data_IF_677597837864
#
_entry.id   IF_677597837864
#
_cell.length_a   1.000
_cell.length_b   1.000
_cell.length_c   1.000
_cell.angle_alpha   90.00
_cell.angle_beta   90.00
_cell.angle_gamma   90.00
#
_symmetry.space_group_name_H-M   'P 1'
#
loop_
_entity.id
_entity.type
_entity.pdbx_description
1 polymer ?
#
# COMPACT_ATOMS: atom_id res chain seq x y z
N UNK A 1 -7.35 23.16 17.28
CA UNK A 1 -8.13 22.02 17.78
C UNK A 1 -8.82 21.13 16.92
N UNK A 2 -9.51 21.63 16.29
CA UNK A 2 -10.69 20.82 15.53
C UNK A 2 -9.23 19.57 14.60
N UNK A 3 -8.18 19.85 14.09
CA UNK A 3 -7.29 18.69 13.79
C UNK A 3 -6.97 17.35 14.50
N UNK A 4 -7.29 17.76 16.27
CA UNK A 4 -6.51 16.74 17.36
C UNK A 4 -8.04 16.03 17.23
N UNK A 5 -9.14 16.87 17.48
CA UNK A 5 -10.66 16.35 17.57
C UNK A 5 -10.68 15.18 16.61
N UNK A 6 -10.44 15.58 15.39
CA UNK A 6 -10.90 14.33 14.08
C UNK A 6 -9.28 13.49 14.49
N UNK A 7 -8.61 13.73 14.69
CA UNK A 7 -7.71 12.56 15.16
C UNK A 7 -8.13 11.64 16.18
N UNK A 8 -8.05 12.16 17.25
CA UNK A 8 -8.72 11.35 18.40
C UNK A 8 -9.76 10.43 17.64
N UNK A 9 -11.24 11.30 17.35
CA UNK A 9 -12.19 10.44 16.55
C UNK A 9 -12.01 9.14 15.89
N UNK A 10 -10.80 9.50 14.86
CA UNK A 10 -10.10 8.58 13.61
C UNK A 10 -9.77 7.51 14.80
N UNK A 11 -8.85 7.68 15.71
CA UNK A 11 -8.29 6.83 16.36
C UNK A 11 -9.15 6.13 17.07
N UNK A 12 -10.17 6.73 17.93
CA UNK A 12 -11.30 6.23 18.72
C UNK A 12 -12.44 5.21 17.65
N UNK A 13 -12.60 5.53 16.50
CA UNK A 13 -13.30 4.77 15.42
C UNK A 13 -12.75 3.57 15.19
N UNK A 14 -11.42 3.43 15.05
CA UNK A 14 -9.93 2.26 14.82
C UNK A 14 -10.65 1.34 16.51
N UNK A 15 -10.83 2.01 17.36
CA UNK A 15 -10.71 0.97 18.48
C UNK A 15 -12.23 0.54 18.44
N UNK A 16 -13.31 0.94 18.42
CA UNK A 16 -14.42 0.78 18.11
C UNK A 16 -14.92 -0.13 17.05
N UNK A 17 -14.45 0.06 15.73
CA UNK A 17 -14.35 -1.21 14.58
C UNK A 17 -13.94 -2.15 15.55
N UNK A 18 -13.23 -2.63 16.22
CA UNK A 18 -12.21 -3.42 16.34
C UNK A 18 -13.10 -4.24 17.68
N UNK A 19 -14.29 -3.29 18.28
CA UNK A 19 -15.49 -4.21 19.63
C UNK A 19 -16.48 -4.64 18.76
N UNK A 20 -16.69 -3.45 17.57
CA UNK A 20 -17.97 -4.02 16.88
C UNK A 20 -18.14 -5.31 16.08
N UNK A 21 -16.71 -5.56 15.08
CA UNK A 21 -16.47 -6.66 14.63
C UNK A 21 -16.59 -8.02 15.45
N UNK A 22 -16.64 -7.52 16.80
CA UNK A 22 -16.40 -8.99 17.68
C UNK A 22 -18.00 -9.14 18.16
N UNK A 23 -19.03 -8.33 18.20
CA UNK A 23 -20.11 -8.06 18.74
C UNK A 23 -21.04 -8.23 17.13
N UNK A 24 -20.51 -8.64 16.29
CA UNK A 24 -21.89 -8.77 15.20
C UNK A 24 -21.98 -9.97 15.00
N UNK A 25 -22.71 -10.95 14.89
CA UNK A 25 -22.93 -11.97 14.44
C UNK A 25 -22.63 -12.43 13.02
N UNK A 26 -22.56 -11.56 12.14
CA UNK A 26 -22.60 -11.51 10.70
C UNK A 26 -20.99 -11.18 10.72
N UNK A 27 -20.00 -12.24 10.17
CA UNK A 27 -18.76 -11.66 10.01
C UNK A 27 -18.39 -11.01 8.77
N UNK A 28 -18.80 -9.79 9.14
CA UNK A 28 -17.98 -8.18 8.28
C UNK A 28 -16.57 -8.38 8.57
N UNK A 29 -15.74 -8.05 7.59
CA UNK A 29 -14.42 -7.41 7.18
C UNK A 29 -14.38 -6.10 8.20
N UNK A 30 -12.94 -6.43 9.01
CA UNK A 30 -12.77 -4.89 10.04
C UNK A 30 -12.80 -3.51 8.78
N UNK A 31 -11.73 -3.58 7.29
CA UNK A 31 -11.95 -2.69 6.71
C UNK A 31 -13.14 -2.15 6.60
N UNK A 32 -14.27 -2.58 6.58
CA UNK A 32 -15.76 -2.06 5.91
C UNK A 32 -16.46 -1.41 7.29
N UNK A 33 -16.21 -2.15 8.08
CA UNK A 33 -16.68 -1.61 9.47
C UNK A 33 -15.65 -0.17 9.49
N UNK A 34 -14.24 -0.07 9.32
CA UNK A 34 -13.55 1.05 9.56
C UNK A 34 -13.87 2.15 8.55
N UNK A 35 -14.70 1.60 7.59
CA UNK A 35 -14.54 2.63 6.30
C UNK A 35 -15.97 3.10 6.75
N UNK A 36 -16.93 2.27 6.87
CA UNK A 36 -18.81 3.00 7.73
C UNK A 36 -18.70 3.70 8.67
N UNK A 37 -17.97 3.43 9.69
CA UNK A 37 -17.29 4.65 10.97
C UNK A 37 -16.73 6.07 10.33
N UNK A 38 -15.76 5.93 9.24
CA UNK A 38 -15.11 6.93 8.82
C UNK A 38 -16.17 7.87 7.77
N UNK A 39 -17.15 7.46 6.97
CA UNK A 39 -18.06 7.75 6.51
C UNK A 39 -19.32 8.97 7.70
N UNK A 40 -19.54 8.24 8.98
CA UNK A 40 -20.38 8.41 9.32
C UNK A 40 -19.83 9.85 10.93
N UNK A 41 -18.45 10.19 10.30
CA UNK A 41 -18.00 10.82 11.55
C UNK A 41 -17.75 12.56 10.30
N UNK A 42 -17.49 11.97 8.54
CA UNK A 42 -17.72 12.81 8.23
C UNK A 42 -19.15 13.35 7.88
N UNK A 43 -20.26 12.59 8.17
CA UNK A 43 -21.37 13.35 8.46
C UNK A 43 -21.75 13.75 9.44
N UNK A 44 -20.81 13.87 10.69
CA UNK A 44 -21.13 14.42 11.88
C UNK A 44 -20.54 15.55 11.88
N UNK A 45 -19.63 15.99 11.58
CA UNK A 45 -18.59 16.75 11.36
C UNK A 45 -18.42 18.12 10.71
N UNK A 46 -20.09 17.57 9.35
CA UNK A 46 -20.06 18.15 8.07
C UNK A 46 -18.95 18.88 7.58
N UNK A 47 -17.28 18.71 7.84
CA UNK A 47 -16.41 19.00 7.20
C UNK A 47 -15.38 17.77 6.44
N UNK A 48 -15.00 17.31 5.82
CA UNK A 48 -13.88 16.38 5.21
C UNK A 48 -12.69 17.14 5.42
N UNK A 49 -11.88 16.04 6.17
CA UNK A 49 -10.20 16.26 6.48
C UNK A 49 -9.41 17.11 4.95
N UNK A 50 -8.52 17.97 5.21
CA UNK A 50 -8.03 18.11 3.67
C UNK A 50 -6.79 17.26 3.52
N UNK A 51 -6.96 15.71 3.03
CA UNK A 51 -5.49 15.42 3.14
C UNK A 51 -4.48 15.94 2.16
N UNK A 52 -3.25 16.00 2.94
CA UNK A 52 -2.05 16.25 2.43
C UNK A 52 -1.72 15.13 1.45
N UNK A 53 -1.19 14.83 -0.06
CA UNK A 53 -1.41 13.55 -0.25
C UNK A 53 0.35 13.23 -0.13
N UNK A 54 1.65 14.38 0.26
CA UNK A 54 2.76 13.77 0.43
C UNK A 54 2.48 13.28 1.78
N UNK A 55 2.15 14.15 2.86
CA UNK A 55 2.31 13.69 4.12
C UNK A 55 1.45 12.72 4.54
N UNK A 56 0.07 12.08 3.71
CA UNK A 56 -0.12 10.54 3.54
C UNK A 56 0.52 9.60 2.97
N UNK A 57 1.64 9.43 1.97
CA UNK A 57 2.39 9.30 1.56
C UNK A 57 3.71 8.79 2.29
N UNK A 58 3.95 9.77 3.02
CA UNK A 58 4.70 9.73 3.86
C UNK A 58 4.86 9.12 5.17
N UNK A 59 3.30 9.18 6.01
CA UNK A 59 3.29 8.89 6.76
C UNK A 59 2.67 7.08 6.92
N UNK A 60 2.25 6.53 6.17
CA UNK A 60 1.31 5.41 5.69
C UNK A 60 2.01 4.58 5.11
N UNK A 61 2.69 5.02 3.74
CA UNK A 61 3.50 3.57 3.15
C UNK A 61 4.47 3.14 3.80
N UNK A 62 5.63 3.96 4.20
CA UNK A 62 6.57 3.59 4.71
C UNK A 62 6.89 2.44 5.73
N UNK A 63 6.36 2.73 6.71
CA UNK A 63 6.66 1.79 7.77
C UNK A 63 5.03 0.51 7.45
N UNK A 64 3.96 0.56 6.61
CA UNK A 64 3.18 -1.07 5.94
C UNK A 64 4.56 -1.46 5.13
N UNK A 65 4.82 -1.10 4.19
CA UNK A 65 5.46 -1.64 3.38
C UNK A 65 7.11 -2.22 3.74
N UNK A 66 7.57 -1.65 4.90
CA UNK A 66 8.60 -1.97 5.78
C UNK A 66 8.35 -3.29 6.26
N UNK A 67 7.14 -3.15 7.01
CA UNK A 67 6.79 -4.19 7.83
C UNK A 67 6.15 -5.22 6.69
N UNK A 68 5.74 -5.27 5.61
CA UNK A 68 5.32 -6.67 4.76
C UNK A 68 6.91 -7.16 4.47
N UNK A 69 7.83 -6.27 3.97
CA UNK A 69 8.94 -7.08 3.75
C UNK A 69 10.01 -7.62 4.81
N UNK A 70 9.62 -6.83 6.26
CA UNK A 70 10.27 -7.28 7.23
C UNK A 70 9.61 -8.97 7.89
N UNK A 71 8.43 -8.78 7.32
CA UNK A 71 7.67 -10.49 7.15
C UNK A 71 7.89 -11.22 6.64
N UNK A 72 8.26 -11.18 5.56
CA UNK A 72 8.26 -11.78 4.28
C UNK A 72 8.29 -13.29 4.86
N UNK A 73 8.17 -14.38 4.06
CA UNK A 73 8.53 -15.80 3.91
C UNK A 73 9.84 -15.86 3.09
N UNK A 74 10.82 -15.89 3.73
CA UNK A 74 12.41 -15.92 2.90
C UNK A 74 12.14 -17.15 2.00
N UNK A 75 12.59 -17.97 2.52
CA UNK A 75 12.14 -19.50 2.14
C UNK A 75 11.14 -19.63 1.04
N UNK A 76 9.88 -19.12 1.15
CA UNK A 76 8.63 -19.24 0.36
C UNK A 76 9.05 -18.53 -0.74
N UNK A 77 9.20 -17.06 -0.53
CA UNK A 77 9.65 -16.07 -1.91
C UNK A 77 10.78 -16.66 -2.57
N UNK A 78 11.77 -17.24 -2.04
CA UNK A 78 13.19 -17.96 -3.06
C UNK A 78 13.11 -18.89 -3.45
N UNK A 79 12.30 -19.86 -2.73
CA UNK A 79 11.59 -21.10 -3.78
C UNK A 79 10.70 -20.53 -5.27
N UNK A 80 9.72 -20.07 -4.96
CA UNK A 80 8.39 -19.29 -5.93
C UNK A 80 9.22 -18.20 -6.38
N UNK A 81 10.18 -17.51 -6.56
CA UNK A 81 10.53 -16.35 -7.19
C UNK A 81 10.04 -16.18 -8.36
N UNK A 82 10.45 -17.28 -8.88
CA UNK A 82 9.47 -16.78 -10.90
C UNK A 82 8.34 -16.68 -10.80
N UNK A 83 7.13 -17.24 -10.50
CA UNK A 83 6.16 -17.15 -10.28
C UNK A 83 5.66 -15.86 -9.44
N UNK A 84 6.33 -15.00 -7.97
CA UNK A 84 6.39 -14.13 -7.59
C UNK A 84 6.48 -13.12 -8.72
N UNK A 85 7.77 -13.35 -9.49
CA UNK A 85 8.18 -12.20 -10.35
C UNK A 85 6.96 -11.80 -11.46
N UNK A 86 6.47 -13.00 -11.70
CA UNK A 86 6.06 -13.11 -13.06
C UNK A 86 4.71 -12.52 -12.90
N UNK A 87 3.82 -12.59 -11.90
CA UNK A 87 2.35 -12.05 -11.10
C UNK A 87 2.69 -10.45 -10.76
N UNK A 88 3.77 -10.42 -10.26
CA UNK A 88 3.76 -8.98 -9.92
C UNK A 88 4.35 -7.97 -10.73
N UNK A 89 4.88 -8.75 -12.13
CA UNK A 89 5.11 -7.64 -13.10
C UNK A 89 4.49 -7.81 -14.37
N UNK A 90 4.36 -9.15 -14.83
CA UNK A 90 3.61 -9.70 -15.55
C UNK A 90 2.24 -9.37 -15.62
N UNK A 91 1.57 -9.68 -14.80
CA UNK A 91 0.27 -9.79 -14.66
C UNK A 91 -0.25 -8.37 -14.32
N UNK A 92 0.55 -7.10 -13.80
CA UNK A 92 -0.22 -5.89 -13.30
C UNK A 92 0.50 -5.59 -14.91
N UNK A 93 1.18 -5.87 -15.71
CA UNK A 93 1.56 -5.18 -16.93
C UNK A 93 0.60 -5.26 -17.45
N UNK A 94 0.10 -6.72 -18.04
CA UNK A 94 -1.21 -7.43 -18.29
C UNK A 94 -2.66 -6.90 -18.14
N UNK A 95 -2.38 -6.39 -16.94
CA UNK A 95 -3.83 -6.32 -16.24
C UNK A 95 -3.84 -4.78 -16.53
N UNK A 96 -2.89 -3.89 -16.79
CA UNK A 96 -2.79 -1.93 -16.77
C UNK A 96 -3.12 -2.29 -18.26
N UNK A 97 -2.16 -2.75 -19.60
CA UNK A 97 -2.54 -2.42 -20.59
C UNK A 97 -4.07 -3.12 -21.03
N UNK A 98 -4.45 -4.22 -20.54
CA UNK A 98 -5.83 -4.63 -20.97
C UNK A 98 -7.61 -3.93 -20.54
N UNK A 99 -6.77 -3.86 -18.79
CA UNK A 99 -8.27 -2.99 -18.68
C UNK A 99 -8.19 -1.20 -18.56
N UNK A 100 -6.87 -0.91 -19.56
CA UNK A 100 -6.45 0.49 -19.77
C UNK A 100 -7.16 0.26 -20.62
N UNK A 101 -6.76 -0.23 -22.20
CA UNK A 101 -7.80 -0.42 -23.22
C UNK A 101 -9.42 -0.76 -23.25
N UNK A 102 -9.60 -1.61 -22.07
CA UNK A 102 -10.68 -1.48 -21.83
C UNK A 102 -11.63 0.24 -21.15
N UNK A 103 -11.12 0.50 -20.25
CA UNK A 103 -11.40 1.78 -19.68
C UNK A 103 -11.84 2.28 -21.14
N UNK A 104 -10.90 3.06 -22.01
CA UNK A 104 -11.16 3.50 -22.86
C UNK A 104 -12.16 3.56 -24.04
N UNK A 105 -12.37 2.11 -24.33
CA UNK A 105 -13.11 1.57 -25.14
C UNK A 105 -14.60 2.01 -24.38
N UNK A 106 -14.47 1.40 -23.31
CA UNK A 106 -15.56 2.18 -22.35
C UNK A 106 -16.24 3.13 -21.93
N UNK A 107 -15.56 4.29 -22.26
CA UNK A 107 -14.89 5.95 -21.73
C UNK A 107 -14.52 6.19 -22.87
N UNK A 108 -15.07 6.51 -23.89
CA UNK A 108 -14.07 6.90 -25.37
C UNK A 108 -13.76 8.70 -24.99
N UNK A 109 -14.22 9.51 -23.82
CA UNK A 109 -13.86 10.70 -23.56
C UNK A 109 -12.66 10.60 -22.68
N UNK A 110 -12.82 9.35 -22.08
CA UNK A 110 -11.08 9.34 -21.60
C UNK A 110 -9.97 9.30 -22.08
N UNK A 111 -8.70 10.61 -22.32
CA UNK A 111 -7.73 10.04 -23.17
C UNK A 111 -7.25 8.57 -22.19
N UNK A 112 -6.38 8.27 -23.50
CA UNK A 112 -5.85 6.38 -22.98
C UNK A 112 -4.43 6.51 -22.50
N UNK A 113 -3.58 7.27 -21.87
CA UNK A 113 -2.83 7.75 -20.95
C UNK A 113 -3.64 7.71 -19.56
N UNK A 114 -4.71 8.51 -19.56
CA UNK A 114 -5.21 8.96 -18.08
C UNK A 114 -6.55 7.10 -17.83
N UNK A 115 -6.62 6.48 -19.03
CA UNK A 115 -7.38 5.07 -18.78
C UNK A 115 -6.11 4.04 -17.99
N UNK A 116 -4.83 3.99 -18.82
CA UNK A 116 -3.49 3.37 -18.38
C UNK A 116 -3.25 3.72 -16.66
N UNK A 117 -3.58 5.23 -16.34
CA UNK A 117 -3.23 5.64 -14.87
C UNK A 117 -4.47 4.85 -14.24
N UNK A 118 -5.57 5.17 -14.58
CA UNK A 118 -6.80 4.47 -13.91
C UNK A 118 -6.48 3.03 -13.77
N UNK A 119 -6.00 2.15 -14.55
CA UNK A 119 -5.85 1.05 -14.90
C UNK A 119 -4.64 0.50 -14.08
N UNK A 120 -3.46 1.05 -13.85
CA UNK A 120 -2.51 1.40 -13.20
C UNK A 120 -2.46 1.35 -11.39
N UNK A 121 -3.50 2.23 -11.24
CA UNK A 121 -4.12 1.85 -9.87
C UNK A 121 -4.52 1.05 -9.10
N UNK A 122 -5.62 0.54 -9.85
CA UNK A 122 -6.41 -0.33 -9.40
C UNK A 122 -5.81 -1.82 -9.73
N UNK A 123 -4.84 -2.12 -10.15
CA UNK A 123 -4.35 -3.52 -10.78
C UNK A 123 -3.84 -3.75 -9.43
N UNK A 124 -3.07 -3.31 -8.50
CA UNK A 124 -2.09 -4.00 -7.34
C UNK A 124 -3.60 -4.61 -6.94
N UNK A 125 -3.19 -5.80 -6.34
CA UNK A 125 -4.11 -6.49 -5.22
C UNK A 125 -3.41 -6.52 -3.60
N UNK A 126 -4.02 -6.34 -2.82
CA UNK A 126 -3.85 -6.64 -1.31
C UNK A 126 -3.88 -7.49 -0.77
N UNK A 127 -3.20 -8.41 -0.10
CA UNK A 127 -3.53 -9.46 0.71
C UNK A 127 -4.25 -9.81 2.13
N UNK A 128 -4.53 -8.10 2.60
CA UNK A 128 -5.55 -7.85 3.82
C UNK A 128 -6.96 -8.83 3.75
N UNK A 129 -7.54 -8.61 2.63
CA UNK A 129 -9.07 -8.68 2.73
C UNK A 129 -8.65 -10.42 2.63
N UNK A 130 -7.49 -10.73 1.98
CA UNK A 130 -7.60 -12.50 1.69
C UNK A 130 -7.50 -13.18 3.27
N UNK A 131 -6.31 -12.33 3.82
CA UNK A 131 -6.03 -13.03 5.75
C UNK A 131 -7.15 -12.98 5.96
N UNK A 132 -7.76 -12.12 6.03
CA UNK A 132 -9.26 -12.13 6.98
C UNK A 132 -10.14 -12.95 7.04
N UNK A 133 -10.05 -13.19 5.55
CA UNK A 133 -11.10 -14.92 5.00
C UNK A 133 -10.53 -16.17 5.37
N UNK A 134 -9.34 -16.15 5.50
CA UNK A 134 -8.10 -17.46 5.23
C UNK A 134 -8.38 -17.76 6.50
N UNK A 135 -8.07 -17.04 7.49
CA UNK A 135 -8.77 -17.08 9.30
C UNK A 135 -9.98 -18.63 9.09
N UNK A 136 -10.51 -18.36 8.27
CA UNK A 136 -11.92 -19.31 8.43
C UNK A 136 -12.00 -20.33 7.30
N UNK A 137 -11.11 -20.58 5.88
CA UNK A 137 -10.71 -21.49 5.14
C UNK A 137 -9.54 -21.41 5.11
N UNK A 138 -8.85 -22.84 5.19
CA UNK A 138 -7.65 -23.44 4.88
C UNK A 138 -7.70 -23.00 3.66
N UNK A 139 -6.30 -22.26 3.44
CA UNK A 139 -5.26 -22.58 2.18
C UNK A 139 -3.64 -22.66 2.19
N UNK A 140 -3.65 -23.35 1.23
CA UNK A 140 -2.27 -23.70 0.98
C UNK A 140 -1.20 -22.91 1.14
N UNK A 141 0.21 -23.46 2.48
CA UNK A 141 0.85 -22.33 2.68
C UNK A 141 1.51 -21.77 1.34
N UNK A 142 1.70 -22.72 0.34
CA UNK A 142 2.34 -22.13 -0.76
C UNK A 142 1.69 -21.14 -1.54
N UNK A 143 0.70 -20.69 -1.59
CA UNK A 143 -0.39 -19.78 -1.90
C UNK A 143 -0.74 -18.55 -1.07
N UNK A 144 -0.65 -18.97 0.10
CA UNK A 144 -0.04 -17.21 0.97
C UNK A 144 0.90 -16.83 0.45
N UNK A 145 2.28 -17.88 0.57
CA UNK A 145 3.46 -16.87 0.59
C UNK A 145 3.53 -16.58 -1.20
N UNK A 146 2.74 -16.81 -1.89
CA UNK A 146 3.23 -16.30 -3.02
C UNK A 146 2.37 -15.20 -3.36
N UNK A 147 0.65 -15.28 -2.52
CA UNK A 147 0.47 -14.02 -2.78
C UNK A 147 0.76 -12.85 -1.74
N UNK A 148 1.43 -13.18 -0.81
CA UNK A 148 1.99 -11.87 0.06
C UNK A 148 3.44 -11.66 -0.80
N UNK A 149 4.11 -12.52 -1.50
CA UNK A 149 5.56 -11.87 -2.17
C UNK A 149 5.00 -11.25 -3.09
N UNK A 150 4.22 -11.71 -3.98
CA UNK A 150 3.22 -10.90 -4.92
C UNK A 150 3.10 -9.41 -5.04
N UNK A 151 2.01 -9.35 -3.98
CA UNK A 151 1.26 -7.91 -3.45
C UNK A 151 2.23 -6.85 -2.57
N UNK A 152 3.60 -7.46 -2.26
CA UNK A 152 4.88 -6.60 -2.37
C UNK A 152 5.93 -5.92 -3.45
N UNK A 153 5.76 -6.67 -4.66
CA UNK A 153 6.07 -5.90 -5.50
C UNK A 153 4.69 -5.83 -6.64
N UNK A 154 3.79 -5.91 -6.87
CA UNK A 154 2.95 -5.39 -7.16
C UNK A 154 2.41 -3.98 -6.95
N UNK A 155 2.79 -3.68 -5.82
CA UNK A 155 2.18 -2.25 -5.46
C UNK A 155 2.92 -1.25 -6.23
N UNK A 156 4.32 -1.48 -6.30
CA UNK A 156 5.65 -0.88 -7.15
C UNK A 156 5.21 -0.95 -8.26
N UNK A 157 5.19 -1.89 -8.79
CA UNK A 157 4.98 -1.91 -10.23
C UNK A 157 3.12 -1.25 -11.16
N UNK A 158 2.83 -1.26 -10.21
CA UNK A 158 1.28 -0.59 -10.25
C UNK A 158 1.72 0.91 -10.38
N UNK A 159 2.55 1.56 -8.96
CA UNK A 159 2.93 2.72 -9.23
C UNK A 159 3.52 3.34 -10.10
N UNK A 160 4.60 2.37 -10.35
CA UNK A 160 5.53 2.47 -11.53
C UNK A 160 4.48 3.03 -13.14
N UNK A 161 4.01 2.12 -13.16
CA UNK A 161 2.93 2.02 -14.11
C UNK A 161 2.15 3.39 -14.36
N UNK A 162 1.68 3.55 -13.13
CA UNK A 162 1.33 4.83 -12.80
C UNK A 162 1.74 6.27 -13.51
N UNK A 163 3.13 6.01 -12.50
CA UNK A 163 3.55 7.53 -12.99
C UNK A 163 4.01 7.94 -14.27
N UNK A 164 4.39 6.08 -15.14
CA UNK A 164 4.54 6.88 -16.37
C UNK A 164 3.13 6.90 -17.26
N UNK A 165 2.10 6.22 -17.20
CA UNK A 165 0.97 7.12 -17.43
C UNK A 165 0.61 7.93 -17.42
N UNK A 166 0.51 8.99 -16.10
CA UNK A 166 0.59 10.23 -16.29
C UNK A 166 1.47 11.24 -16.58
N UNK A 167 2.78 10.64 -16.68
CA UNK A 167 3.82 11.51 -17.39
C UNK A 167 3.67 11.38 -18.93
N UNK A 168 2.92 10.62 -19.88
CA UNK A 168 2.96 10.39 -20.93
C UNK A 168 1.10 11.57 -21.02
N UNK A 169 0.43 11.13 -20.54
CA UNK A 169 -0.68 12.25 -20.08
C UNK A 169 -0.25 13.71 -19.84
N UNK A 170 0.74 14.03 -19.33
CA UNK A 170 1.21 15.28 -19.38
C UNK A 170 2.19 16.00 -20.53
N UNK A 171 2.68 15.05 -21.20
CA UNK A 171 3.84 15.42 -22.10
C UNK A 171 3.13 15.20 -23.23
N UNK A 172 2.34 14.75 -23.49
CA UNK A 172 1.78 14.00 -24.75
C UNK A 172 2.73 13.04 -25.87
N UNK A 173 3.58 12.82 -25.26
CA UNK A 173 4.48 11.66 -25.86
C UNK A 173 4.71 10.60 -24.85
N UNK A 174 5.11 9.35 -24.91
CA UNK A 174 5.63 8.05 -24.77
C UNK A 174 7.08 7.45 -25.68
N UNK A 175 7.91 7.26 -24.70
CA UNK A 175 8.86 6.55 -25.39
C UNK A 175 9.09 5.29 -24.44
N UNK A 176 8.99 4.28 -25.03
CA UNK A 176 9.24 2.71 -24.06
C UNK A 176 10.67 3.13 -23.99
N UNK A 177 11.75 3.09 -24.56
CA UNK A 177 12.99 2.74 -24.43
C UNK A 177 13.53 3.99 -23.12
N UNK A 178 13.02 4.97 -23.06
CA UNK A 178 13.08 5.72 -21.94
C UNK A 178 12.14 5.57 -20.69
N UNK A 179 11.27 4.94 -20.25
CA UNK A 179 10.20 4.28 -20.07
C UNK A 179 10.71 3.48 -19.18
N UNK A 180 11.49 2.32 -19.97
CA UNK A 180 11.82 1.00 -19.55
C UNK A 180 13.42 1.59 -18.31
N UNK A 181 14.19 2.41 -19.55
CA UNK A 181 15.16 3.02 -18.77
C UNK A 181 15.23 3.25 -17.73
N UNK A 182 14.20 4.12 -16.68
CA UNK A 182 13.44 5.15 -15.83
C UNK A 182 13.27 4.01 -14.88
N UNK A 183 12.26 2.84 -15.65
CA UNK A 183 11.77 1.85 -14.60
C UNK A 183 13.04 1.38 -13.72
N UNK A 184 13.57 1.00 -14.49
CA UNK A 184 15.18 0.43 -14.49
C UNK A 184 16.10 0.99 -13.04
N UNK A 185 15.82 2.21 -13.27
CA UNK A 185 16.98 3.00 -12.25
C UNK A 185 16.10 3.06 -10.73
N UNK A 186 14.80 3.92 -11.20
CA UNK A 186 14.06 4.16 -10.15
C UNK A 186 13.53 2.80 -9.25
N UNK A 187 13.64 1.71 -9.89
CA UNK A 187 13.53 0.12 -9.09
C UNK A 187 14.91 -0.63 -8.47
N UNK A 188 16.17 -0.29 -9.13
CA UNK A 188 17.45 -0.65 -8.52
C UNK A 188 17.97 0.23 -7.69
N UNK A 189 17.80 1.84 -7.97
CA UNK A 189 18.23 2.34 -6.83
C UNK A 189 17.73 2.81 -5.80
N UNK A 190 15.86 2.24 -5.86
CA UNK A 190 15.17 2.26 -4.70
C UNK A 190 15.59 1.22 -3.60
N UNK A 191 15.75 0.25 -4.25
CA UNK A 191 15.85 -1.48 -3.67
C UNK A 191 17.17 -0.75 -3.03
N UNK A 192 18.54 -0.73 -4.20
CA UNK A 192 19.76 -0.47 -3.35
C UNK A 192 19.84 0.35 -2.23
N UNK A 193 19.10 1.64 -2.22
CA UNK A 193 18.86 2.70 -1.26
C UNK A 193 18.60 1.93 0.16
N UNK A 194 17.47 1.24 0.07
CA UNK A 194 16.42 1.04 1.26
C UNK A 194 17.72 -0.49 2.17
N UNK A 195 18.33 -1.00 1.11
CA UNK A 195 19.10 -2.18 1.58
C UNK A 195 20.27 -1.40 2.59
N UNK A 196 21.24 -0.39 1.69
CA UNK A 196 22.36 -0.13 2.11
C UNK A 196 22.19 1.02 3.42
N UNK A 197 20.73 2.02 2.89
CA UNK A 197 20.51 2.15 4.27
C UNK A 197 20.41 1.99 6.03
N UNK A 198 19.72 0.95 5.72
CA UNK A 198 19.44 -0.50 6.53
C UNK A 198 20.66 -1.29 7.40
N UNK A 199 20.99 -1.85 6.67
CA UNK A 199 22.70 -2.19 6.97
C UNK A 199 23.55 -1.40 7.56
N UNK A 200 23.48 -0.20 7.13
CA UNK A 200 24.39 1.29 7.58
C UNK A 200 23.52 1.67 9.21
N UNK A 201 22.25 1.64 9.21
CA UNK A 201 22.03 1.95 10.69
C UNK A 201 22.03 0.97 11.58
N UNK A 202 22.15 -0.29 10.85
CA UNK A 202 22.07 -1.62 11.64
C UNK A 202 23.47 -1.62 12.12
N UNK A 203 24.48 -1.24 11.28
CA UNK A 203 25.59 -1.81 11.82
C UNK A 203 26.32 -0.43 12.20
N UNK A 204 25.76 0.85 12.33
CA UNK A 204 25.97 1.60 13.68
C UNK A 204 25.46 1.37 14.72
N UNK A 205 23.91 0.98 14.83
CA UNK A 205 23.40 0.36 16.36
C UNK A 205 23.94 -0.43 16.88
N UNK A 206 24.20 -1.88 15.84
CA UNK A 206 25.33 -2.81 16.62
C UNK A 206 26.61 -2.51 17.61
N UNK A 207 27.40 -1.49 16.54
CA UNK A 207 28.47 -0.63 17.44
C UNK A 207 28.49 0.02 18.37
N UNK A 208 27.34 0.39 18.58
CA UNK A 208 27.09 1.23 19.43
C UNK A 208 26.50 0.56 20.85
N UNK A 209 25.48 -0.63 20.71
CA UNK A 209 24.92 -1.65 21.57
C UNK A 209 26.33 -2.57 22.14
N UNK A 210 27.41 -2.87 21.45
CA UNK A 210 28.39 -3.51 22.01
C UNK A 210 29.16 -2.34 22.86
N UNK A 211 29.08 -1.33 22.47
CA UNK A 211 30.33 -0.48 23.54
C UNK A 211 29.01 0.03 24.95
N UNK A 212 28.64 0.29 24.86
CA UNK A 212 27.61 1.10 25.58
C UNK A 212 26.51 0.20 26.33
N UNK A 213 26.23 -0.89 26.06
CA UNK A 213 24.79 -1.88 25.86
C UNK A 213 23.66 -1.92 25.16
N UNK A 214 22.83 -2.98 25.18
CA UNK A 214 21.71 -2.83 24.27
C UNK A 214 20.34 -1.67 25.42
N UNK A 215 19.92 -0.82 24.87
CA UNK A 215 18.72 -0.36 25.19
C UNK A 215 17.39 -0.34 24.42
N UNK A 216 16.16 -1.18 24.76
CA UNK A 216 15.14 -1.83 23.82
C UNK A 216 14.50 -0.76 23.60
N UNK A 217 14.35 0.17 23.99
CA UNK A 217 13.44 1.31 23.68
C UNK A 217 14.19 2.54 22.38
N UNK A 218 15.39 2.20 22.81
CA UNK A 218 15.99 3.37 21.83
C UNK A 218 16.02 2.18 20.37
N UNK A 219 16.45 0.45 20.13
CA UNK A 219 15.94 -0.30 19.42
C UNK A 219 15.24 -0.42 18.72
N UNK A 220 14.18 -0.28 19.37
CA UNK A 220 12.45 0.03 19.08
C UNK A 220 11.95 0.94 17.94
N UNK A 221 12.88 2.31 18.60
CA UNK A 221 12.62 3.89 17.86
C UNK A 221 13.27 3.82 16.69
N UNK A 222 14.75 3.10 16.74
CA UNK A 222 15.74 3.02 15.20
C UNK A 222 14.72 2.37 14.26
N UNK A 223 14.51 1.21 14.48
CA UNK A 223 13.49 -0.01 13.93
C UNK A 223 12.43 0.77 13.27
N UNK A 224 11.69 2.05 13.88
CA UNK A 224 10.01 2.74 13.25
C UNK A 224 10.62 4.16 12.78
N UNK A 225 11.84 4.55 12.48
CA UNK A 225 12.66 5.38 11.65
C UNK A 225 13.07 5.03 10.28
N UNK A 226 13.93 3.54 10.63
CA UNK A 226 14.29 3.35 9.22
C UNK A 226 13.41 3.36 8.00
N UNK A 227 12.12 2.78 7.70
CA UNK A 227 11.09 3.02 6.97
C UNK A 227 11.34 4.45 6.34
N UNK A 228 11.38 5.36 6.99
CA UNK A 228 11.09 7.01 6.53
C UNK A 228 12.28 7.20 5.99
N UNK A 229 13.45 6.96 6.78
CA UNK A 229 15.17 7.54 6.30
C UNK A 229 15.33 7.10 4.86
N UNK A 230 14.97 5.86 4.50
CA UNK A 230 15.14 4.58 3.46
C UNK A 230 13.84 5.57 2.79
N UNK A 231 12.84 5.74 2.90
CA UNK A 231 11.97 6.29 2.02
C UNK A 231 12.25 7.84 1.26
N UNK A 232 12.70 8.31 2.19
CA UNK A 232 13.24 9.74 1.93
C UNK A 232 14.48 9.86 1.24
N UNK A 233 15.64 9.19 1.61
CA UNK A 233 16.68 9.28 1.09
C UNK A 233 16.31 8.51 -0.59
N UNK A 234 15.60 7.90 -0.75
CA UNK A 234 15.25 6.94 -1.97
C UNK A 234 14.51 8.44 -3.06
N UNK A 235 13.15 9.07 -2.45
CA UNK A 235 12.57 9.58 -3.15
C UNK A 235 13.77 11.02 -3.92
N UNK A 236 14.56 11.75 -2.34
CA UNK A 236 15.96 12.68 -3.05
C UNK A 236 16.75 12.20 -3.98
N UNK A 237 16.86 10.94 -4.49
CA UNK A 237 17.80 10.57 -5.20
C UNK A 237 16.91 10.44 -6.81
N UNK A 238 15.83 10.72 -6.69
CA UNK A 238 14.86 10.17 -7.86
C UNK A 238 14.64 9.18 -8.11
N UNK A 239 14.73 8.13 -7.37
CA UNK A 239 14.33 6.28 -6.99
C UNK A 239 12.83 6.04 -6.09
N UNK A 240 12.61 5.26 -6.13
CA UNK A 240 11.61 4.76 -5.48
C UNK A 240 11.23 4.54 -4.33
N UNK A 241 10.87 5.77 -2.72
CA UNK A 241 10.77 5.36 -2.13
C UNK A 241 10.58 3.84 -1.00
N UNK A 242 8.70 3.47 -1.83
CA UNK A 242 8.24 2.47 -1.92
C UNK A 242 8.79 1.38 -1.60
N UNK A 243 9.61 0.83 -3.05
CA UNK A 243 10.65 -0.21 -3.41
C UNK A 243 12.20 0.35 -1.89
N UNK A 244 12.04 1.38 -1.72
CA UNK A 244 13.42 1.66 -0.31
C UNK A 244 12.90 0.68 0.92
N UNK A 245 11.61 1.33 0.91
CA UNK A 245 11.13 1.00 2.62
C UNK A 245 10.99 -0.79 2.35
N UNK A 246 10.43 -1.27 1.31
CA UNK A 246 9.84 -2.86 1.21
C UNK A 246 11.75 -3.74 1.15
N UNK A 247 12.90 -2.78 0.48
CA UNK A 247 14.15 -3.71 0.76
C UNK A 247 14.54 -3.52 2.05
N UNK A 248 14.25 -1.99 2.86
CA UNK A 248 14.68 -1.72 3.99
C UNK A 248 14.19 -3.26 5.20
N UNK A 249 13.25 -3.37 4.69
CA UNK A 249 12.43 -4.56 5.48
C UNK A 249 13.14 -5.61 5.73
N UNK A 250 12.70 -6.25 3.95
CA UNK A 250 13.86 -7.52 3.80
C UNK A 250 14.98 -7.43 4.32
N UNK A 251 15.77 -5.86 3.98
CA UNK A 251 17.18 -6.23 4.95
C UNK A 251 17.15 -6.54 6.42
N UNK A 252 16.44 -5.35 7.23
CA UNK A 252 16.22 -5.62 8.59
C UNK A 252 15.80 -7.31 8.65
N UNK A 253 15.10 -8.05 8.01
CA UNK A 253 15.21 -8.85 8.50
C UNK A 253 16.20 -10.34 8.43
N UNK A 254 16.78 -9.70 7.17
CA UNK A 254 18.29 -10.77 7.50
C UNK A 254 19.61 -10.36 8.49
N UNK A 255 19.36 -9.01 8.84
CA UNK A 255 19.71 -8.41 9.60
C UNK A 255 19.39 -9.02 11.48
N UNK A 256 18.60 -9.01 11.83
CA UNK A 256 17.56 -10.23 12.70
C UNK A 256 18.50 -11.49 13.02
N UNK A 257 18.54 -12.51 11.36
CA UNK A 257 18.79 -13.81 11.85
C UNK A 257 20.75 -13.70 12.13
N UNK A 258 21.38 -12.39 12.36
CA UNK A 258 22.34 -12.66 12.79
C UNK A 258 22.60 -12.65 14.20
N UNK A 259 21.56 -12.60 15.17
CA UNK A 259 20.93 -12.56 16.61
C UNK A 259 21.78 -11.48 17.59
N UNK A 260 22.14 -10.78 16.77
CA UNK A 260 22.94 -9.26 17.44
C UNK A 260 21.64 -8.62 18.74
N UNK A 261 20.26 -8.95 18.39
CA UNK A 261 19.31 -8.27 19.83
C UNK A 261 18.92 -9.51 20.46
N UNK A 262 18.50 -8.55 21.85
CA UNK A 262 18.38 -9.92 22.72
C UNK A 262 16.64 -10.10 22.20
N UNK A 263 16.24 -11.54 22.92
CA UNK A 263 14.70 -11.85 23.02
C UNK A 263 13.63 -11.63 23.12
N UNK A 264 13.56 -10.41 24.10
CA UNK A 264 12.95 -9.75 25.00
C UNK A 264 12.49 -8.10 23.84
N UNK A 265 13.66 -7.33 23.54
CA UNK A 265 13.40 -6.75 22.59
C UNK A 265 13.11 -6.83 21.24
N UNK A 266 13.10 -8.54 20.93
CA UNK A 266 12.82 -9.09 19.31
C UNK A 266 11.11 -9.09 19.61
N UNK A 267 10.66 -9.43 21.12
CA UNK A 267 9.41 -9.69 21.77
C UNK A 267 8.80 -8.39 21.38
N UNK A 268 9.24 -7.44 22.19
CA UNK A 268 8.53 -5.45 22.39
C UNK A 268 8.47 -5.27 21.12
N UNK A 269 9.78 -5.33 20.61
CA UNK A 269 9.31 -4.60 18.93
C UNK A 269 8.18 -5.13 18.09
N UNK A 270 7.91 -6.51 17.88
CA UNK A 270 7.04 -7.06 17.31
C UNK A 270 5.72 -6.81 17.83
N UNK A 271 5.80 -6.47 19.32
CA UNK A 271 4.29 -5.95 19.98
C UNK A 271 4.04 -4.61 19.66
N UNK A 272 5.35 -3.74 19.20
CA UNK A 272 4.85 -2.34 19.26
C UNK A 272 4.58 -2.18 17.45
N UNK A 273 5.25 -3.27 16.14
CA UNK A 273 4.96 -3.20 14.92
C UNK A 273 3.59 -3.51 14.46
N UNK A 274 3.00 -5.01 15.76
CA UNK A 274 1.90 -5.13 15.42
C UNK A 274 0.58 -3.39 16.15
N UNK A 275 1.07 -3.24 16.84
CA UNK A 275 0.23 -1.60 17.23
C UNK A 275 0.35 -1.08 16.12
N UNK A 276 1.52 -0.83 15.68
CA UNK A 276 1.81 0.09 14.48
C UNK A 276 0.84 -0.12 13.08
N UNK A 277 0.73 -1.38 13.08
CA UNK A 277 0.10 -1.67 11.57
C UNK A 277 -1.72 -1.36 11.90
N UNK A 278 -1.44 -1.98 13.32
CA UNK A 278 -3.15 -2.45 13.75
C UNK A 278 -3.77 -0.59 13.23
N UNK A 279 -3.13 0.40 13.99
CA UNK A 279 -3.27 1.71 13.91
C UNK A 279 -3.40 2.36 12.51
N UNK A 280 -2.11 1.88 11.97
CA UNK A 280 -2.06 2.78 10.19
C UNK A 280 -3.06 2.32 9.48
N UNK A 281 -3.30 0.56 9.35
CA UNK A 281 -4.40 0.30 9.04
C UNK A 281 -5.79 0.56 8.69
N UNK A 282 -6.02 0.86 10.30
CA UNK A 282 -6.84 1.48 10.80
C UNK A 282 -7.65 2.90 10.76
N UNK A 283 -6.40 3.83 10.30
CA UNK A 283 -6.98 4.96 10.41
C UNK A 283 -6.42 5.31 8.80
N UNK A 284 -6.08 4.81 8.03
CA UNK A 284 -6.46 4.35 6.51
C UNK A 284 -7.95 4.52 6.16
N UNK A 285 -8.07 3.02 6.41
CA UNK A 285 -9.50 3.07 6.12
C UNK A 285 -10.64 3.60 6.75
N UNK A 286 -10.81 4.02 7.98
CA UNK A 286 -11.78 5.06 8.47
C UNK A 286 -11.25 6.85 7.90
N UNK A 287 -10.22 6.80 6.87
CA UNK A 287 -9.99 7.76 6.66
C UNK A 287 -10.66 7.45 5.12
N UNK A 288 -10.27 6.40 4.63
CA UNK A 288 -11.04 6.35 2.86
C UNK A 288 -12.56 6.61 3.08
N UNK A 289 -13.35 5.79 4.44
CA UNK A 289 -14.81 6.55 4.56
C UNK A 289 -14.89 7.78 5.13
N UNK A 290 -14.26 8.41 5.73
CA UNK A 290 -14.35 9.95 5.73
C UNK A 290 -14.15 10.93 4.03
N UNK A 291 -13.41 10.50 3.06
CA UNK A 291 -13.51 10.75 1.74
C UNK A 291 -14.36 10.83 1.23
N UNK A 292 -15.36 9.56 1.69
CA UNK A 292 -16.41 8.94 0.59
C UNK A 292 -17.72 9.52 0.12
N UNK A 293 -17.89 10.73 1.32
CA UNK A 293 -19.18 11.50 0.78
C UNK A 293 -18.93 13.18 -0.10
N UNK A 294 -17.24 13.53 -0.13
CA UNK A 294 -16.88 14.39 -0.71
C UNK A 294 -16.41 13.77 -2.28
N UNK A 295 -16.12 12.76 -2.39
CA UNK A 295 -15.88 11.66 -3.54
C UNK A 295 -17.22 11.49 -4.01
N UNK A 296 -18.37 11.22 -3.93
CA UNK A 296 -19.28 11.08 -4.21
C UNK A 296 -20.50 12.33 -4.81
N UNK A 297 -19.78 13.53 -4.06
CA UNK A 297 -20.47 14.72 -4.49
C UNK A 297 -19.70 15.01 -6.25
N UNK A 298 -18.06 14.90 -5.59
CA UNK A 298 -17.58 15.34 -6.53
C UNK A 298 -17.78 14.49 -8.25
N UNK A 299 -17.81 13.06 -7.65
CA UNK A 299 -18.54 12.30 -8.90
C UNK A 299 -19.68 12.79 -9.76
N UNK A 300 -20.89 13.39 -8.89
CA UNK A 300 -22.27 13.52 -9.26
C UNK A 300 -22.07 14.86 -10.05
N UNK A 301 -20.88 16.07 -9.65
CA UNK A 301 -20.73 16.89 -10.02
C UNK A 301 -20.46 17.25 -11.38
N UNK A 302 -19.04 16.30 -11.43
CA UNK A 302 -18.43 15.65 -12.61
C UNK A 302 -19.30 15.17 -13.94
N UNK A 303 -19.91 14.56 -13.69
CA UNK A 303 -21.11 13.93 -14.22
C UNK A 303 -22.51 14.80 -14.68
N UNK A 304 -22.82 15.79 -14.25
CA UNK A 304 -23.38 17.14 -14.68
C UNK A 304 -23.11 17.65 -15.50
N UNK A 305 -21.87 18.08 -15.19
CA UNK A 305 -21.03 19.26 -16.03
C UNK A 305 -20.63 18.16 -17.17
N UNK A 306 -20.05 17.31 -17.39
CA UNK A 306 -20.22 16.75 -18.85
C UNK A 306 -21.24 15.99 -19.62
N UNK A 307 -22.86 16.62 -19.33
CA UNK A 307 -23.62 16.23 -20.35
C UNK A 307 -24.17 15.28 -19.82
N UNK A 308 -23.82 14.73 -19.25
CA UNK A 308 -24.23 13.41 -19.08
C UNK A 308 -25.56 13.02 -18.17
N UNK A 309 -26.89 12.75 -18.14
CA UNK A 309 -28.45 13.31 -17.71
C UNK A 309 -28.35 12.11 -16.29
N UNK A 310 -27.31 11.45 -16.32
CA UNK A 310 -27.47 9.92 -15.40
C UNK A 310 -26.57 9.73 -14.56
N UNK A 311 -26.45 10.17 -13.06
CA UNK A 311 -25.19 9.35 -12.24
C UNK A 311 -24.94 7.89 -12.04
N UNK A 312 -26.35 7.25 -12.48
CA UNK A 312 -25.78 5.77 -12.73
C UNK A 312 -24.92 5.26 -12.94
N UNK A 313 -24.49 6.18 -14.35
CA UNK A 313 -23.53 5.48 -15.50
C UNK A 313 -22.27 5.52 -14.72
N UNK A 314 -21.90 5.94 -13.32
CA UNK A 314 -20.63 5.96 -12.89
C UNK A 314 -20.28 4.44 -12.06
N UNK A 315 -21.87 3.91 -11.65
CA UNK A 315 -22.24 2.53 -11.13
C UNK A 315 -21.99 1.67 -12.12
N UNK A 316 -22.32 1.78 -13.14
CA UNK A 316 -22.34 0.46 -14.18
C UNK A 316 -21.05 0.82 -14.89
N UNK A 317 -19.76 2.28 -14.32
CA UNK A 317 -18.68 2.03 -14.91
C UNK A 317 -17.89 0.93 -14.30
N UNK A 318 -17.88 1.80 -12.78
CA UNK A 318 -17.85 1.20 -11.80
C UNK A 318 -17.57 -0.57 -11.74
N UNK A 319 -18.71 -0.60 -11.63
CA UNK A 319 -19.10 -2.29 -11.79
C UNK A 319 -18.53 -3.24 -13.18
N UNK A 320 -18.71 -2.73 -14.12
CA UNK A 320 -17.88 -2.96 -15.32
C UNK A 320 -15.80 -3.29 -15.23
N UNK A 321 -15.39 -2.35 -15.00
CA UNK A 321 -14.37 -1.99 -14.54
C UNK A 321 -14.21 -3.26 -13.33
N UNK A 322 -14.60 -3.24 -12.64
CA UNK A 322 -14.58 -4.32 -11.41
C UNK A 322 -14.95 -5.68 -11.68
N UNK A 323 -15.43 -6.09 -12.63
CA UNK A 323 -15.62 -7.54 -13.14
C UNK A 323 -14.45 -7.47 -14.33
N UNK A 324 -14.15 -6.48 -14.86
CA UNK A 324 -12.82 -7.28 -15.87
C UNK A 324 -11.91 -7.20 -15.10
N UNK A 325 -11.70 -6.57 -14.06
CA UNK A 325 -10.50 -6.81 -12.81
C UNK A 325 -10.79 -8.26 -12.21
N UNK A 326 -11.64 -8.86 -11.65
CA UNK A 326 -12.07 -9.99 -11.27
C UNK A 326 -11.99 -10.88 -12.41
N UNK A 327 -12.56 -10.51 -13.63
CA UNK A 327 -11.85 -11.74 -14.45
C UNK A 327 -10.23 -12.06 -14.87
N UNK A 328 -9.38 -10.90 -14.77
CA UNK A 328 -7.83 -10.77 -15.08
C UNK A 328 -7.50 -11.58 -13.79
N UNK A 329 -7.98 -11.54 -12.76
CA UNK A 329 -7.43 -12.33 -11.92
C UNK A 329 -7.90 -13.73 -11.33
N UNK A 330 -9.38 -14.14 -12.06
CA UNK A 330 -9.42 -15.53 -11.83
C UNK A 330 -8.79 -16.67 -12.78
N UNK A 331 -7.54 -16.16 -13.52
CA UNK A 331 -6.45 -17.09 -14.40
C UNK A 331 -5.16 -17.57 -13.83
N UNK A 332 -5.11 -16.46 -12.67
CA UNK A 332 -4.32 -17.04 -11.24
C UNK A 332 -4.42 -18.02 -10.60
#
# INVERSE_FOLDING_TARGET
>A
MESISIALAMMMAVVVSGVLVRMLPVPIPLPLVQIALGALIAGGFNRGVALDPEIFFLLFLPPLLFLDGWRIPKEGVLRDKYAIVELALGLVICTVVGVGFFIHWLIPAMPLAIAFALAAIISPTDPVAVSAITSRVTIPKRVMHVLEGESLLNDASGLVAFRFAVAAAVTGSFSLTQAALSFVWVACAGLATGAMFTLAVTWIKNRVSRRYGEEAGSQILVSLLIPFGAYELAEHIGASGILAAVAAGVTMSYAELSGTAGATTRVQRGAVWNMVQFTLNGVMFVLLGEQLPAILDGAVRVVTETGHANPWWLVIYALAISLALALSLIHI
#
